data_IF_561214520285
#
_entry.id   IF_561214520285
#
_cell.length_a   1.000
_cell.length_b   1.000
_cell.length_c   1.000
_cell.angle_alpha   90.00
_cell.angle_beta   90.00
_cell.angle_gamma   90.00
#
_symmetry.space_group_name_H-M   'P 1'
#
loop_
_entity.id
_entity.type
_entity.pdbx_description
1 polymer ?
#
# COMPACT_ATOMS: atom_id res chain seq x y z
N UNK A 1 -9.66 60.12 -14.17
CA UNK A 1 -8.55 59.53 -13.11
C UNK A 1 -9.19 58.07 -12.97
N UNK A 2 -8.85 56.80 -13.72
CA UNK A 2 -9.23 55.75 -13.46
C UNK A 2 -8.48 54.57 -12.76
N UNK A 3 -8.57 54.55 -11.35
CA UNK A 3 -7.74 53.66 -10.68
C UNK A 3 -7.80 52.13 -10.51
N UNK A 4 -6.64 51.16 -11.31
CA UNK A 4 -6.76 50.11 -11.43
C UNK A 4 -6.29 49.10 -10.52
N UNK A 5 -7.11 48.66 -9.55
CA UNK A 5 -6.56 48.11 -8.32
C UNK A 5 -7.32 47.13 -7.92
N UNK A 6 -8.18 46.12 -8.75
CA UNK A 6 -9.08 44.78 -8.56
C UNK A 6 -8.17 43.54 -9.32
N UNK A 7 -7.50 43.68 -10.40
CA UNK A 7 -6.92 42.43 -10.84
C UNK A 7 -5.94 41.51 -10.42
N UNK A 8 -5.19 41.73 -9.23
CA UNK A 8 -4.26 41.02 -8.71
C UNK A 8 -4.80 40.10 -7.36
N UNK A 9 -6.11 40.58 -7.05
CA UNK A 9 -6.63 40.89 -5.76
C UNK A 9 -7.74 39.21 -6.02
N UNK A 10 -8.38 39.51 -7.48
CA UNK A 10 -9.09 38.10 -7.67
C UNK A 10 -8.19 37.23 -7.89
N UNK A 11 -7.05 37.00 -8.64
CA UNK A 11 -6.10 36.32 -9.20
C UNK A 11 -5.59 35.40 -7.80
N UNK A 12 -4.91 36.28 -6.75
CA UNK A 12 -4.31 35.85 -5.58
C UNK A 12 -5.61 34.87 -4.51
N UNK A 13 -6.84 35.22 -4.93
CA UNK A 13 -7.96 34.71 -4.02
C UNK A 13 -8.57 33.44 -4.47
N UNK A 14 -8.79 33.35 -6.25
CA UNK A 14 -8.58 32.20 -6.27
C UNK A 14 -7.25 31.13 -6.58
N UNK A 15 -6.06 31.65 -6.33
CA UNK A 15 -4.84 30.85 -5.98
C UNK A 15 -5.31 30.39 -4.96
N UNK A 16 -5.55 31.07 -3.85
CA UNK A 16 -5.68 30.73 -2.32
C UNK A 16 -6.70 29.54 -2.20
N UNK A 17 -7.84 30.08 -3.40
CA UNK A 17 -9.16 29.29 -2.48
C UNK A 17 -8.27 28.11 -3.41
N UNK A 18 -8.11 27.67 -4.72
CA UNK A 18 -7.84 26.46 -4.92
C UNK A 18 -6.64 25.65 -4.21
N UNK A 19 -5.90 26.17 -3.30
CA UNK A 19 -4.70 25.61 -2.37
C UNK A 19 -5.89 25.14 -1.24
N UNK A 20 -6.76 25.22 -0.98
CA UNK A 20 -7.66 25.18 0.31
C UNK A 20 -8.33 24.27 -0.01
N UNK A 21 -9.12 23.73 -1.16
CA UNK A 21 -9.55 22.45 -1.84
C UNK A 21 -8.81 21.80 -2.19
N UNK A 22 -7.90 21.59 -2.78
CA UNK A 22 -6.99 20.80 -2.70
C UNK A 22 -6.22 20.28 -1.32
N UNK A 23 -6.04 21.26 -0.21
CA UNK A 23 -5.87 20.33 0.67
C UNK A 23 -6.67 19.56 1.69
N UNK A 24 -8.54 20.12 1.79
CA UNK A 24 -9.32 19.41 1.90
C UNK A 24 -9.72 18.20 1.21
N UNK A 25 -9.03 17.75 0.00
CA UNK A 25 -9.35 16.62 -0.67
C UNK A 25 -8.45 15.65 0.00
N UNK A 26 -7.53 15.70 0.45
CA UNK A 26 -6.41 14.78 1.21
C UNK A 26 -6.74 14.07 2.30
N UNK A 27 -7.99 14.37 2.94
CA UNK A 27 -8.92 13.63 4.36
C UNK A 27 -9.49 12.71 4.24
N UNK A 28 -9.92 12.21 2.89
CA UNK A 28 -9.99 10.78 2.48
C UNK A 28 -9.56 9.58 3.01
N UNK A 29 -8.82 9.45 3.91
CA UNK A 29 -8.11 8.32 3.60
C UNK A 29 -9.16 7.05 4.77
N UNK A 30 -10.16 6.69 3.59
CA UNK A 30 -10.68 5.52 4.21
C UNK A 30 -9.92 4.58 4.80
N UNK A 31 -10.38 3.80 6.03
CA UNK A 31 -9.83 2.41 6.42
C UNK A 31 -9.78 1.84 5.56
N UNK A 32 -8.92 1.21 4.88
CA UNK A 32 -9.19 0.42 3.96
C UNK A 32 -8.22 -1.68 4.08
N UNK A 33 -9.30 -2.17 3.99
CA UNK A 33 -9.22 -3.75 3.99
C UNK A 33 -8.64 -3.93 2.74
N UNK A 34 -7.44 -4.74 2.47
CA UNK A 34 -7.13 -5.36 1.38
C UNK A 34 -6.96 -7.08 1.55
N UNK A 35 -7.92 -8.06 0.87
CA UNK A 35 -7.70 -9.15 0.88
C UNK A 35 -6.53 -9.46 -0.52
N UNK A 36 -5.73 -10.29 -0.50
CA UNK A 36 -5.10 -11.17 -1.83
C UNK A 36 -5.16 -12.47 -1.65
N UNK A 37 -5.31 -13.41 -2.71
CA UNK A 37 -4.81 -14.96 -2.37
C UNK A 37 -4.38 -15.59 -4.11
N UNK A 38 -3.53 -16.05 -4.03
CA UNK A 38 -2.89 -16.97 -5.05
C UNK A 38 -2.59 -18.35 -4.64
N UNK A 39 -3.07 -19.11 -6.28
CA UNK A 39 -2.29 -20.83 -6.31
C UNK A 39 -1.45 -20.35 -7.17
N UNK A 40 -0.23 -21.73 -6.99
CA UNK A 40 0.61 -21.94 -7.70
C UNK A 40 0.73 -23.01 -7.89
N UNK A 41 1.40 -23.55 -8.72
CA UNK A 41 1.54 -24.95 -9.52
C UNK A 41 3.11 -25.11 -8.89
N UNK A 42 3.85 -24.04 -9.26
CA UNK A 42 5.43 -24.00 -8.55
C UNK A 42 5.75 -22.65 -8.38
N UNK A 43 6.15 -22.82 -7.01
CA UNK A 43 6.86 -21.15 -6.54
C UNK A 43 8.02 -21.34 -6.73
N UNK A 44 8.30 -19.95 -7.72
CA UNK A 44 9.96 -19.52 -8.79
C UNK A 44 10.03 -18.38 -7.68
N UNK A 45 11.20 -18.13 -6.97
CA UNK A 45 11.68 -16.74 -6.60
C UNK A 45 13.32 -16.70 -6.74
N UNK A 46 13.99 -15.67 -7.92
CA UNK A 46 15.10 -15.21 -8.25
C UNK A 46 15.49 -16.56 -9.19
N UNK A 47 13.77 -17.59 -9.89
CA UNK A 47 14.52 -18.38 -10.97
C UNK A 47 14.93 -19.91 -10.75
N UNK A 48 14.56 -19.94 -8.98
CA UNK A 48 14.80 -21.47 -8.65
C UNK A 48 13.37 -21.80 -8.11
N UNK A 49 12.80 -22.71 -8.06
CA UNK A 49 11.88 -23.12 -7.34
C UNK A 49 12.05 -23.29 -6.04
N UNK A 50 11.37 -22.82 -4.77
CA UNK A 50 11.21 -22.44 -3.69
C UNK A 50 10.21 -24.05 -2.86
N UNK A 51 9.21 -24.21 -3.60
CA UNK A 51 8.06 -25.01 -3.40
C UNK A 51 8.71 -26.36 -3.40
N UNK A 52 9.86 -26.56 -4.12
CA UNK A 52 10.76 -28.01 -4.62
C UNK A 52 9.55 -28.66 -5.96
N UNK A 53 9.06 -27.72 -6.15
CA UNK A 53 7.88 -28.10 -7.33
C UNK A 53 6.63 -28.74 -7.25
N UNK A 54 6.55 -28.61 -5.85
CA UNK A 54 4.63 -28.47 -5.40
C UNK A 54 4.33 -27.36 -5.40
N UNK A 55 2.72 -27.74 -5.31
CA UNK A 55 1.62 -26.32 -5.68
C UNK A 55 1.48 -26.11 -4.13
N UNK A 56 1.66 -24.56 -4.13
CA UNK A 56 1.20 -23.77 -2.85
C UNK A 56 0.21 -22.72 -2.84
N UNK A 57 -0.65 -22.54 -2.10
CA UNK A 57 -1.78 -21.56 -2.14
C UNK A 57 -0.99 -20.58 -1.01
N UNK A 58 -1.28 -19.51 -0.84
CA UNK A 58 -0.57 -17.98 -0.50
C UNK A 58 -2.23 -17.35 -0.45
N UNK A 59 -2.14 -16.22 0.43
CA UNK A 59 -3.47 -15.43 0.73
C UNK A 59 -2.81 -14.83 2.15
N UNK A 60 -3.84 -13.69 2.47
CA UNK A 60 -3.51 -13.10 3.69
C UNK A 60 -4.45 -11.09 3.34
N UNK A 61 -4.30 -10.45 4.64
CA UNK A 61 -5.22 -9.29 4.57
C UNK A 61 -4.23 -8.01 5.54
N UNK A 62 -4.46 -7.28 4.80
CA UNK A 62 -4.01 -6.09 5.43
C UNK A 62 -5.06 -4.94 5.60
N UNK A 63 -5.09 -4.39 6.81
CA UNK A 63 -5.49 -3.10 7.59
C UNK A 63 -4.32 -2.04 7.75
N UNK A 64 -5.24 -0.73 6.72
CA UNK A 64 -4.41 0.42 6.71
C UNK A 64 -5.37 1.45 7.69
N UNK A 65 -5.07 2.05 7.98
CA UNK A 65 -5.47 2.99 8.95
C UNK A 65 -5.49 4.12 8.50
N UNK A 66 -6.49 5.70 8.65
CA UNK A 66 -7.05 6.89 7.66
C UNK A 66 -5.35 8.01 7.97
N UNK A 67 -5.02 7.31 9.20
CA UNK A 67 -3.58 7.62 9.82
C UNK A 67 -2.47 7.35 9.17
N UNK A 68 -2.50 6.49 8.33
CA UNK A 68 -1.07 5.79 7.40
C UNK A 68 -0.39 4.54 8.29
N UNK A 69 -1.37 4.02 9.27
CA UNK A 69 -1.01 3.27 9.99
C UNK A 69 -1.23 1.71 9.28
N UNK A 70 -0.42 0.60 9.30
CA UNK A 70 -1.09 0.11 8.90
C UNK A 70 -0.34 -1.91 9.03
N UNK A 71 -1.05 -2.55 9.60
CA UNK A 71 -0.96 -4.29 9.82
C UNK A 71 -1.52 -5.01 8.94
N UNK A 72 -0.85 -5.74 8.88
CA UNK A 72 -0.82 -7.13 7.86
C UNK A 72 -0.44 -8.57 8.35
N UNK A 73 -0.78 -9.59 7.73
CA UNK A 73 -0.79 -11.37 7.76
C UNK A 73 -0.93 -11.78 6.75
N UNK A 74 0.06 -12.33 6.48
CA UNK A 74 0.19 -13.18 4.80
C UNK A 74 0.39 -14.61 5.70
N UNK A 75 -0.04 -15.76 4.62
CA UNK A 75 0.08 -17.01 5.21
C UNK A 75 0.16 -18.13 3.89
N UNK A 76 0.80 -18.84 4.03
CA UNK A 76 1.39 -19.53 2.66
C UNK A 76 1.76 -21.26 3.35
N UNK A 77 1.02 -21.91 1.98
CA UNK A 77 1.70 -23.68 2.59
C UNK A 77 2.82 -23.82 1.86
N UNK A 78 3.61 -22.43 1.53
CA UNK A 78 5.38 -22.81 0.98
C UNK A 78 5.94 -23.34 2.55
N UNK A 79 6.64 -24.38 2.40
CA UNK A 79 7.30 -25.21 3.37
C UNK A 79 8.85 -24.99 3.36
N UNK A 80 9.49 -24.53 3.42
CA UNK A 80 10.72 -23.91 3.65
C UNK A 80 11.77 -24.67 4.57
N UNK A 81 12.59 -24.93 4.15
CA UNK A 81 14.22 -25.79 5.00
C UNK A 81 14.55 -25.15 6.69
N UNK A 82 13.83 -24.05 6.50
CA UNK A 82 13.99 -23.23 7.65
C UNK A 82 12.71 -22.93 8.61
N UNK A 83 11.66 -24.14 8.20
CA UNK A 83 10.01 -24.38 8.53
C UNK A 83 9.92 -25.65 8.73
N UNK A 84 9.92 -26.14 9.40
CA UNK A 84 9.47 -27.72 8.84
C UNK A 84 8.18 -28.00 8.51
N UNK A 85 8.09 -28.88 7.61
CA UNK A 85 6.78 -29.24 7.20
C UNK A 85 5.20 -28.09 7.77
N UNK A 86 5.24 -27.37 7.26
CA UNK A 86 3.89 -26.61 7.44
C UNK A 86 4.40 -25.42 7.20
N UNK A 87 3.23 -24.71 6.17
CA UNK A 87 2.96 -23.25 6.15
C UNK A 87 4.10 -22.20 6.98
N UNK A 88 4.45 -21.04 6.19
CA UNK A 88 4.87 -19.67 6.84
C UNK A 88 3.66 -18.92 7.17
N UNK A 89 3.47 -18.20 8.34
CA UNK A 89 2.95 -16.38 8.71
C UNK A 89 3.95 -15.63 8.52
N UNK A 90 3.94 -14.22 7.89
CA UNK A 90 4.25 -13.42 8.14
C UNK A 90 3.66 -12.20 8.59
N UNK A 91 3.68 -12.07 9.59
CA UNK A 91 3.04 -10.30 10.64
C UNK A 91 4.18 -9.43 10.05
N UNK A 92 3.07 -8.18 9.21
CA UNK A 92 4.38 -6.87 8.92
C UNK A 92 3.15 -5.82 9.36
N UNK A 93 3.97 -5.03 9.36
CA UNK A 93 3.31 -3.53 9.97
C UNK A 93 4.12 -2.27 10.05
N UNK A 94 3.51 -0.76 10.14
CA UNK A 94 4.30 0.28 9.75
C UNK A 94 3.30 1.58 9.74
N UNK A 95 4.32 2.48 9.56
CA UNK A 95 3.86 3.81 9.26
C UNK A 95 4.48 4.29 8.04
N UNK A 96 3.93 4.56 7.04
CA UNK A 96 4.64 5.12 5.55
C UNK A 96 5.98 6.04 5.97
N UNK A 97 7.19 6.21 6.01
CA UNK A 97 8.15 7.09 5.97
C UNK A 97 8.09 7.32 4.43
N UNK A 98 8.17 8.48 4.26
CA UNK A 98 8.27 9.09 2.70
C UNK A 98 9.39 8.04 1.76
N UNK A 99 8.30 7.61 0.55
CA UNK A 99 9.04 6.84 -0.42
C UNK A 99 9.75 5.44 -0.34
N UNK A 100 9.59 4.71 0.55
CA UNK A 100 9.79 3.05 0.83
C UNK A 100 8.77 2.43 0.80
N UNK A 101 7.43 2.59 -0.22
CA UNK A 101 6.81 1.41 -0.62
C UNK A 101 6.21 1.16 -1.97
N UNK A 102 7.02 1.30 -2.64
CA UNK A 102 6.66 0.41 -4.07
C UNK A 102 8.01 -0.59 -4.15
N UNK A 103 8.53 -1.28 -3.49
CA UNK A 103 9.11 -2.79 -3.43
C UNK A 103 8.35 -3.82 -3.50
N UNK A 104 8.15 -4.47 -4.48
CA UNK A 104 7.63 -5.83 -4.32
C UNK A 104 6.04 -6.42 -3.86
N UNK A 105 4.84 -4.92 -4.17
CA UNK A 105 4.12 -6.19 -4.17
C UNK A 105 3.96 -7.05 -5.15
N UNK A 106 4.32 -8.20 -4.89
CA UNK A 106 3.67 -9.56 -5.45
C UNK A 106 2.45 -9.75 -5.75
#
# INVERSE_FOLDING_TARGET
>A
MKKPMQHNHMLRAGVIGALMTGLMYAGHAQAELTFNVGAFTDYIDNGESVSNNHAVVQGGVEYVHSGGLFLGVQVSTLGGKWHGAGGGSLLWGGVPHGAFGAGNRL
#
